data_IF_879687494912
#
_entry.id   IF_879687494912
#
_cell.length_a   1.000
_cell.length_b   1.000
_cell.length_c   1.000
_cell.angle_alpha   90.00
_cell.angle_beta   90.00
_cell.angle_gamma   90.00
#
_symmetry.space_group_name_H-M   'P 1'
#
loop_
_entity.id
_entity.type
_entity.pdbx_description
1 polymer ?
#
# COMPACT_ATOMS: atom_id res chain seq x y z
N UNK A 1 1.58 -9.33 -2.49
CA UNK A 1 1.79 -8.33 -1.46
C UNK A 1 3.42 -7.84 -1.59
N UNK A 2 3.62 -6.51 -1.36
CA UNK A 2 4.97 -5.98 -1.27
C UNK A 2 5.77 -5.79 0.25
N UNK A 3 6.74 -5.73 0.58
CA UNK A 3 7.38 -5.59 1.80
C UNK A 3 8.19 -4.49 1.03
N UNK A 4 8.05 -2.97 1.79
CA UNK A 4 9.13 -1.98 1.21
C UNK A 4 10.17 -1.52 2.10
N UNK A 5 11.51 -1.45 1.98
CA UNK A 5 12.55 -0.86 3.02
C UNK A 5 12.41 0.62 2.28
N UNK A 6 12.79 1.54 3.08
CA UNK A 6 12.82 2.91 3.17
C UNK A 6 14.31 3.11 3.63
N UNK A 7 14.92 4.52 3.23
CA UNK A 7 16.45 4.92 4.24
C UNK A 7 16.16 6.24 3.89
N UNK A 8 15.43 6.65 5.91
CA UNK A 8 15.14 7.81 6.00
C UNK A 8 16.64 8.66 6.36
N UNK A 9 16.29 10.22 6.16
CA UNK A 9 17.16 10.74 6.71
C UNK A 9 16.81 11.91 7.45
N UNK A 10 16.69 12.28 8.86
CA UNK A 10 17.00 12.88 9.83
C UNK A 10 17.75 14.59 9.02
N UNK A 11 16.19 15.31 8.87
CA UNK A 11 16.85 16.44 8.45
C UNK A 11 16.29 17.77 9.55
N UNK A 12 16.58 19.16 9.28
CA UNK A 12 16.43 19.83 10.70
C UNK A 12 14.81 20.23 11.00
N UNK A 13 14.28 20.11 9.24
CA UNK A 13 12.56 20.73 9.22
C UNK A 13 11.59 19.50 9.15
N UNK A 14 12.36 18.19 8.20
CA UNK A 14 11.32 17.38 8.55
C UNK A 14 12.39 15.90 8.20
N UNK A 15 11.76 14.51 8.41
CA UNK A 15 12.29 13.21 7.50
C UNK A 15 12.10 13.43 6.33
N UNK A 16 13.36 12.85 5.42
CA UNK A 16 13.30 12.64 4.37
C UNK A 16 13.31 10.98 3.53
N UNK A 17 12.18 10.58 3.08
CA UNK A 17 12.39 9.18 3.27
C UNK A 17 12.70 8.96 1.24
N UNK A 18 13.37 7.91 1.09
CA UNK A 18 13.89 7.19 -0.24
C UNK A 18 13.75 5.63 -0.37
N UNK A 19 13.35 5.23 -1.23
CA UNK A 19 13.05 3.54 -1.39
C UNK A 19 14.67 3.18 -1.53
N UNK A 20 14.82 2.13 -0.79
CA UNK A 20 15.86 1.13 0.05
C UNK A 20 15.95 -0.22 -1.35
N UNK A 21 14.83 -0.81 -0.83
CA UNK A 21 14.62 -2.04 -1.22
C UNK A 21 13.12 -2.86 -1.55
N UNK A 22 12.36 -3.23 -1.74
CA UNK A 22 11.01 -4.28 -2.23
C UNK A 22 11.21 -5.40 -2.22
N UNK A 23 10.39 -6.04 -1.94
CA UNK A 23 10.15 -7.65 -2.32
C UNK A 23 9.20 -8.05 -2.29
N UNK A 24 8.63 -8.58 -3.63
CA UNK A 24 7.51 -9.13 -3.89
C UNK A 24 7.10 -10.75 -2.98
N UNK A 25 6.23 -10.66 -1.70
CA UNK A 25 6.20 -11.73 -1.19
C UNK A 25 4.24 -12.44 -0.99
N UNK A 26 4.54 -13.66 -1.59
CA UNK A 26 3.57 -14.47 -1.61
C UNK A 26 2.98 -14.97 -0.38
N UNK A 27 1.46 -14.95 -0.33
CA UNK A 27 0.71 -15.84 0.58
C UNK A 27 1.06 -17.45 0.61
N UNK A 28 0.50 -18.46 1.75
CA UNK A 28 0.81 -19.69 1.31
C UNK A 28 -0.48 -19.36 1.51
N UNK A 29 -1.07 -20.85 1.20
CA UNK A 29 -2.68 -21.51 1.30
C UNK A 29 -3.38 -21.31 2.40
N UNK A 30 -2.68 -20.75 3.06
CA UNK A 30 -3.34 -20.91 5.13
C UNK A 30 -3.25 -18.96 4.79
N UNK A 31 -2.58 -18.24 3.48
CA UNK A 31 -2.84 -17.00 3.88
C UNK A 31 -1.17 -16.10 4.61
N UNK A 32 -0.56 -17.30 5.59
CA UNK A 32 0.53 -16.79 6.07
C UNK A 32 1.94 -16.15 4.67
N UNK A 33 2.70 -15.47 4.75
CA UNK A 33 3.37 -15.06 4.51
C UNK A 33 5.35 -15.02 5.25
N UNK A 34 6.27 -15.04 4.65
CA UNK A 34 7.52 -14.68 5.05
C UNK A 34 8.06 -13.92 4.33
N UNK A 35 8.98 -13.44 5.17
CA UNK A 35 9.60 -12.36 4.51
C UNK A 35 11.15 -12.65 4.56
N UNK A 36 12.05 -12.49 3.42
CA UNK A 36 13.27 -12.90 3.41
C UNK A 36 14.02 -12.22 4.50
N UNK A 37 14.83 -12.53 5.31
CA UNK A 37 15.59 -11.78 6.56
C UNK A 37 16.63 -10.59 5.14
N UNK A 38 15.95 -9.07 5.67
CA UNK A 38 16.69 -8.10 4.50
C UNK A 38 17.84 -7.68 5.60
N UNK A 39 18.97 -7.23 5.32
CA UNK A 39 19.74 -7.30 5.74
C UNK A 39 20.54 -5.75 4.89
N UNK A 40 21.41 -4.49 5.24
CA UNK A 40 21.79 -3.35 4.43
C UNK A 40 22.04 -3.26 5.42
N UNK A 41 24.20 -1.93 5.21
CA UNK A 41 24.79 -1.25 5.39
C UNK A 41 24.23 0.22 5.17
N UNK A 42 24.75 0.26 6.82
CA UNK A 42 24.12 2.09 6.46
C UNK A 42 25.86 2.90 7.41
N UNK A 43 26.38 3.65 6.23
CA UNK A 43 27.74 4.35 6.51
C UNK A 43 27.13 5.44 7.42
N UNK A 44 26.29 6.07 6.96
CA UNK A 44 25.99 7.62 7.38
C UNK A 44 24.94 7.40 8.77
N UNK A 45 25.32 8.20 9.46
CA UNK A 45 25.11 8.10 11.19
C UNK A 45 23.81 8.83 11.45
N UNK A 46 23.24 10.03 10.38
CA UNK A 46 21.90 10.65 10.42
C UNK A 46 20.71 9.67 9.28
N UNK A 47 21.67 9.00 8.77
CA UNK A 47 20.81 8.15 8.34
C UNK A 47 19.79 6.55 8.63
N UNK A 48 18.78 6.36 8.70
CA UNK A 48 18.15 5.29 9.10
C UNK A 48 17.38 4.38 8.24
N UNK A 49 17.59 2.97 8.74
CA UNK A 49 16.49 2.50 7.65
C UNK A 49 15.46 1.94 8.06
N UNK A 50 13.89 1.90 7.53
CA UNK A 50 13.18 1.87 8.58
C UNK A 50 12.15 0.51 7.12
N UNK A 51 11.03 0.04 8.09
CA UNK A 51 10.28 -1.29 7.22
C UNK A 51 10.75 -2.61 7.87
N UNK A 52 10.16 -3.63 7.66
CA UNK A 52 9.13 -3.63 6.49
C UNK A 52 7.94 -2.60 6.31
N UNK A 53 7.52 -1.96 5.48
CA UNK A 53 6.07 -1.29 5.04
C UNK A 53 5.23 -2.38 4.12
N UNK A 54 4.41 -2.75 4.28
CA UNK A 54 3.50 -3.54 3.93
C UNK A 54 2.80 -2.88 2.83
N UNK A 55 2.56 -3.03 1.27
CA UNK A 55 1.57 -3.15 0.42
C UNK A 55 0.69 -4.43 0.27
N UNK A 56 -0.40 -4.24 0.35
CA UNK A 56 -1.25 -5.76 0.29
C UNK A 56 -2.49 -4.95 -0.75
N UNK A 57 -2.59 -5.85 -1.96
CA UNK A 57 -3.83 -5.98 -2.79
C UNK A 57 -3.81 -6.78 -3.51
N UNK A 58 -5.37 -6.86 -3.74
CA UNK A 58 -6.09 -8.13 -4.44
C UNK A 58 -7.21 -7.49 -5.06
N UNK A 59 -7.10 -7.38 -6.34
CA UNK A 59 -8.75 -7.25 -6.77
C UNK A 59 -10.12 -7.39 -6.28
N UNK A 60 -11.22 -6.67 -6.43
CA UNK A 60 -12.24 -7.34 -5.23
C UNK A 60 -11.88 -6.65 -4.36
N UNK A 61 -10.82 -6.70 -3.47
CA UNK A 61 -10.68 -6.52 -2.16
C UNK A 61 -10.50 -4.90 -1.75
N UNK A 62 -9.93 -4.57 -0.38
CA UNK A 62 -9.67 -2.96 -0.03
C UNK A 62 -8.07 -3.51 0.24
N UNK A 63 -7.43 -2.14 -0.36
CA UNK A 63 -6.08 -2.35 -0.90
C UNK A 63 -5.84 -1.99 0.86
N UNK A 64 -4.54 -2.41 0.86
CA UNK A 64 -3.39 -1.52 2.41
C UNK A 64 -2.32 -1.26 1.94
N UNK A 65 -1.65 -0.72 2.80
CA UNK A 65 -2.62 0.31 3.63
C UNK A 65 -3.11 1.46 2.87
N UNK A 66 -4.47 1.21 2.48
CA UNK A 66 -5.33 2.25 2.33
C UNK A 66 -5.43 3.48 2.74
N UNK A 67 -5.19 4.91 2.41
CA UNK A 67 -5.06 6.10 3.01
C UNK A 67 -5.08 5.60 4.77
N UNK A 68 -4.14 5.67 5.05
CA UNK A 68 -4.00 5.14 6.35
C UNK A 68 -4.73 5.80 7.49
N UNK A 69 -5.27 6.94 7.55
CA UNK A 69 -6.62 7.44 8.19
C UNK A 69 -7.64 6.71 7.80
N UNK A 70 -8.40 7.09 6.60
CA UNK A 70 -9.71 6.69 6.39
C UNK A 70 -10.23 4.94 6.35
N UNK A 71 -9.19 4.15 5.78
CA UNK A 71 -9.44 2.38 5.90
C UNK A 71 -9.45 2.36 7.28
N UNK A 72 -7.97 3.00 8.11
CA UNK A 72 -8.45 2.18 9.80
C UNK A 72 -9.10 2.86 10.18
N UNK A 73 -10.08 4.45 9.98
CA UNK A 73 -11.11 5.22 10.76
C UNK A 73 -12.25 4.57 10.12
N UNK A 74 -12.58 4.01 9.18
CA UNK A 74 -13.52 3.49 8.36
C UNK A 74 -14.64 2.16 8.97
N UNK A 75 -13.21 1.57 8.92
CA UNK A 75 -13.18 -0.01 9.54
C UNK A 75 -12.60 -0.57 10.86
N UNK A 76 -11.92 -0.01 11.24
CA UNK A 76 -11.21 0.07 12.80
C UNK A 76 -12.24 0.86 14.27
N UNK A 77 -12.35 0.32 15.14
CA UNK A 77 -13.14 1.67 16.14
C UNK A 77 -11.70 2.37 16.37
N UNK A 78 -12.57 3.41 16.44
CA UNK A 78 -11.68 5.13 17.00
C UNK A 78 -10.20 5.57 17.75
N UNK A 79 -10.50 3.78 18.59
CA UNK A 79 -9.11 3.48 19.39
C UNK A 79 -7.79 3.06 19.01
N UNK A 80 -7.89 2.95 17.41
CA UNK A 80 -6.61 2.26 16.93
C UNK A 80 -6.02 3.29 16.09
N UNK A 81 -5.09 3.86 16.43
CA UNK A 81 -4.23 4.52 15.81
C UNK A 81 -3.14 4.23 15.67
N UNK A 82 -2.89 3.69 14.20
CA UNK A 82 -2.25 2.88 14.24
C UNK A 82 -1.05 3.23 13.09
N UNK A 83 0.35 3.77 13.63
CA UNK A 83 1.05 4.42 13.00
C UNK A 83 1.96 3.77 12.35
N UNK A 84 2.87 3.96 11.29
CA UNK A 84 3.36 3.26 10.54
C UNK A 84 4.87 2.21 11.36
N UNK A 85 5.13 2.48 12.70
CA UNK A 85 5.95 2.15 13.35
C UNK A 85 5.09 0.77 14.16
N UNK A 86 3.87 1.42 14.73
CA UNK A 86 3.17 0.57 15.00
C UNK A 86 2.74 -0.57 14.51
N UNK A 87 2.32 -0.37 12.88
CA UNK A 87 2.26 -1.65 12.28
C UNK A 87 3.11 -2.52 12.28
N UNK A 88 4.57 -2.03 11.73
CA UNK A 88 6.14 -2.63 11.68
C UNK A 88 6.10 -3.70 12.87
N UNK A 89 5.74 -3.44 14.21
CA UNK A 89 5.37 -4.02 15.42
C UNK A 89 4.49 -5.21 15.42
N UNK A 90 3.36 -4.83 15.12
CA UNK A 90 2.33 -5.83 15.24
C UNK A 90 2.78 -6.87 14.00
N UNK A 91 2.52 -6.70 12.87
CA UNK A 91 3.62 -7.76 12.12
C UNK A 91 4.45 -8.58 12.46
N UNK A 92 5.57 -8.31 13.36
CA UNK A 92 6.45 -9.18 14.15
C UNK A 92 6.02 -9.89 15.20
N UNK A 93 4.44 -9.55 15.68
CA UNK A 93 4.07 -10.42 16.51
C UNK A 93 2.72 -11.37 15.78
N UNK A 94 2.71 -11.16 14.30
CA UNK A 94 1.49 -12.15 14.31
C UNK A 94 -0.08 -11.39 13.82
N UNK A 95 -0.26 -10.72 13.46
CA UNK A 95 -1.29 -10.17 13.20
C UNK A 95 -2.35 -10.96 11.92
N UNK A 96 -3.60 -11.28 12.33
CA UNK A 96 -4.44 -11.45 11.12
C UNK A 96 -4.94 -9.97 10.82
N UNK A 97 -5.37 -9.98 9.56
CA UNK A 97 -5.75 -8.68 8.96
C UNK A 97 -7.07 -9.39 7.99
N UNK A 98 -8.19 -8.76 8.13
CA UNK A 98 -9.44 -9.11 7.14
C UNK A 98 -9.27 -7.58 6.26
N UNK A 99 -9.44 -8.55 5.07
CA UNK A 99 -9.93 -7.17 3.54
C UNK A 99 -11.41 -7.45 3.08
N UNK A 100 -12.19 -5.97 3.76
CA UNK A 100 -13.59 -6.11 3.46
C UNK A 100 -13.19 -6.42 1.85
N UNK A 101 -14.39 -7.03 1.23
CA UNK A 101 -14.56 -7.31 -0.34
C UNK A 101 -15.51 -5.87 -0.92
N UNK A 102 -14.73 -5.24 -1.52
CA UNK A 102 -15.49 -4.14 -2.52
C UNK A 102 -16.49 -4.47 -3.11
N UNK A 103 -17.91 -4.13 -3.20
CA UNK A 103 -19.07 -4.10 -3.65
C UNK A 103 -19.49 -3.60 -4.99
N UNK A 104 -18.91 -2.42 -4.92
CA UNK A 104 -19.17 -0.99 -5.94
C UNK A 104 -18.07 -1.12 -6.62
N UNK A 105 -18.12 -0.37 -7.97
CA UNK A 105 -17.23 -0.26 -9.14
C UNK A 105 -16.33 0.55 -8.58
N UNK A 106 -17.32 2.06 -7.99
CA UNK A 106 -16.33 2.78 -7.14
C UNK A 106 -15.40 2.60 -6.62
N UNK A 107 -15.61 1.68 -5.68
CA UNK A 107 -14.91 1.07 -4.28
C UNK A 107 -13.67 0.49 -5.13
N UNK A 108 -14.19 -0.36 -6.19
CA UNK A 108 -12.41 -0.93 -6.66
C UNK A 108 -11.69 0.27 -7.46
N UNK A 109 -12.09 1.16 -8.37
CA UNK A 109 -11.60 2.44 -8.59
C UNK A 109 -10.60 3.07 -7.55
N UNK A 110 -11.16 3.40 -6.93
CA UNK A 110 -10.66 3.57 -5.81
C UNK A 110 -9.33 3.07 -4.51
N UNK A 111 -10.12 1.73 -4.46
CA UNK A 111 -8.89 1.16 -4.04
C UNK A 111 -7.67 0.29 -5.07
N UNK A 112 -8.28 0.46 -6.46
CA UNK A 112 -7.16 0.47 -7.27
C UNK A 112 -5.85 1.69 -7.58
N UNK A 113 -6.28 3.02 -7.57
CA UNK A 113 -5.92 4.06 -7.57
C UNK A 113 -5.01 4.19 -6.10
N UNK A 114 -5.44 3.49 -5.36
CA UNK A 114 -4.31 3.49 -3.65
C UNK A 114 -3.74 2.42 -3.69
N UNK A 115 -3.54 1.17 -4.35
CA UNK A 115 -3.14 0.12 -4.67
C UNK A 115 -1.43 0.88 -5.44
N UNK A 116 -1.85 2.21 -6.22
CA UNK A 116 -0.60 2.15 -7.07
C UNK A 116 0.81 2.56 -6.01
N UNK A 117 2.09 1.55 -6.65
CA UNK A 117 3.03 1.57 -5.61
C UNK A 117 3.55 3.26 -5.30
N UNK A 118 4.34 3.39 -4.11
CA UNK A 118 5.11 4.59 -3.98
C UNK A 118 5.75 5.00 -4.40
N UNK A 119 5.84 6.16 -5.38
CA UNK A 119 6.68 6.85 -6.17
C UNK A 119 8.18 6.45 -6.33
N UNK A 120 8.97 5.92 -7.18
CA UNK A 120 10.24 4.86 -6.82
C UNK A 120 10.51 3.89 -6.36
N UNK A 121 10.11 3.21 -6.31
CA UNK A 121 9.75 1.64 -6.36
C UNK A 121 10.47 1.16 -8.13
N UNK A 122 11.59 0.63 -8.30
CA UNK A 122 11.87 0.41 -9.67
C UNK A 122 10.74 -0.81 -9.84
N UNK A 123 10.60 -0.78 -11.11
CA UNK A 123 9.50 -1.82 -11.78
C UNK A 123 10.14 -3.43 -11.76
N UNK A 124 11.47 -3.97 -12.00
CA UNK A 124 12.05 -4.87 -12.15
C UNK A 124 11.65 -5.29 -10.54
N UNK A 125 11.76 -4.48 -9.52
CA UNK A 125 11.47 -5.18 -7.96
C UNK A 125 9.88 -5.66 -7.97
N UNK A 126 9.03 -5.16 -8.78
CA UNK A 126 7.48 -5.19 -8.70
C UNK A 126 6.77 -5.96 -9.55
N UNK A 127 7.04 -6.76 -10.49
CA UNK A 127 6.87 -7.37 -11.80
C UNK A 127 4.97 -8.03 -11.43
N UNK A 128 5.05 -8.85 -10.49
CA UNK A 128 3.57 -9.15 -10.46
C UNK A 128 2.74 -8.47 -10.08
N UNK A 129 2.93 -7.62 -9.16
CA UNK A 129 1.93 -6.53 -8.16
C UNK A 129 1.57 -5.41 -9.38
N UNK A 130 2.59 -5.21 -10.58
CA UNK A 130 2.07 -3.96 -11.71
C UNK A 130 1.55 -5.16 -12.91
N UNK A 131 1.86 -6.17 -13.11
CA UNK A 131 1.00 -6.99 -13.62
C UNK A 131 -0.75 -7.37 -12.87
N UNK A 132 -0.60 -7.33 -11.69
CA UNK A 132 -2.12 -7.54 -11.30
C UNK A 132 -3.13 -6.20 -11.64
N UNK A 133 -2.46 -5.01 -11.01
CA UNK A 133 -2.76 -3.50 -11.15
C UNK A 133 -3.05 -3.33 -12.55
N UNK A 134 -2.39 -4.09 -13.76
CA UNK A 134 -2.34 -3.46 -14.71
C UNK A 134 -3.55 -4.30 -15.20
N UNK A 135 -3.41 -5.86 -14.80
CA UNK A 135 -5.10 -6.70 -15.18
C UNK A 135 -6.45 -6.05 -14.15
N UNK A 136 -6.39 -5.61 -13.25
CA UNK A 136 -7.14 -4.66 -13.02
C UNK A 136 -7.33 -3.68 -13.56
N UNK A 137 -6.85 -2.91 -14.20
CA UNK A 137 -7.04 -1.57 -14.92
C UNK A 137 -7.63 -1.67 -15.96
N UNK A 138 -7.51 -2.74 -16.88
CA UNK A 138 -8.01 -3.73 -18.25
C UNK A 138 -9.12 -3.67 -18.16
N UNK A 139 -9.77 -4.30 -16.87
CA UNK A 139 -11.32 -4.67 -16.51
C UNK A 139 -12.07 -3.32 -16.38
N UNK A 140 -11.06 -2.05 -15.35
CA UNK A 140 -11.80 -1.21 -14.83
C UNK A 140 -12.00 -0.28 -16.28
N UNK A 141 -10.81 0.05 -17.23
CA UNK A 141 -11.29 0.91 -18.19
C UNK A 141 -12.19 0.93 -18.80
N UNK A 142 -12.98 0.06 -19.18
CA UNK A 142 -14.44 0.58 -20.05
C UNK A 142 -15.67 0.86 -18.95
N UNK A 143 -15.31 0.51 -17.79
CA UNK A 143 -16.32 1.26 -16.32
C UNK A 143 -15.65 2.78 -16.20
N UNK A 144 -14.52 2.97 -16.23
CA UNK A 144 -14.00 4.38 -16.16
C UNK A 144 -14.33 5.16 -17.06
N UNK A 145 -14.31 4.87 -18.93
CA UNK A 145 -14.74 5.35 -19.72
C UNK A 145 -16.00 6.23 -19.76
N UNK A 146 -17.33 4.63 -19.70
CA UNK A 146 -18.45 4.86 -19.41
C UNK A 146 -18.97 5.78 -18.69
N UNK A 147 -18.47 6.08 -16.93
CA UNK A 147 -18.39 7.44 -16.12
C UNK A 147 -17.61 8.64 -15.91
N UNK A 148 -16.50 8.18 -16.85
CA UNK A 148 -15.81 10.00 -17.10
C UNK A 148 -16.97 10.84 -17.08
N UNK A 149 -18.08 10.52 -17.90
CA UNK A 149 -18.69 11.89 -18.19
C UNK A 149 -19.80 12.00 -17.15
N UNK A 150 -19.78 11.18 -15.51
CA UNK A 150 -20.41 11.62 -14.85
C UNK A 150 -19.15 12.18 -13.67
N UNK A 151 -18.14 11.86 -13.90
CA UNK A 151 -17.15 12.98 -12.75
C UNK A 151 -17.34 14.25 -12.60
N UNK A 152 -18.06 14.81 -13.22
CA UNK A 152 -18.69 16.31 -13.28
C UNK A 152 -19.69 16.49 -12.05
N UNK A 153 -20.46 15.06 -11.85
CA UNK A 153 -21.48 15.50 -11.19
C UNK A 153 -21.49 14.43 -9.96
N UNK A 154 -20.47 13.25 -9.51
CA UNK A 154 -19.81 12.51 -8.84
C UNK A 154 -19.09 13.51 -7.95
N UNK A 155 -19.56 14.30 -7.14
CA UNK A 155 -18.82 15.65 -5.97
C UNK A 155 -17.57 14.86 -5.35
N UNK A 156 -16.92 14.28 -5.74
CA UNK A 156 -15.81 13.63 -5.25
C UNK A 156 -14.55 14.93 -4.98
N UNK A 157 -14.13 15.50 -3.95
CA UNK A 157 -13.59 16.74 -3.74
C UNK A 157 -11.73 16.18 -4.23
N UNK A 158 -11.80 17.26 -5.38
CA UNK A 158 -10.25 17.10 -5.69
C UNK A 158 -9.34 18.04 -5.07
N UNK A 159 -8.59 17.76 -3.83
CA UNK A 159 -7.81 18.77 -3.30
C UNK A 159 -6.70 19.25 -4.62
N UNK A 160 -6.64 20.17 -5.07
CA UNK A 160 -5.93 20.97 -5.86
C UNK A 160 -3.98 21.04 -5.37
#
# INVERSE_FOLDING_TARGET
>A
MLAVWQKVYATLTDDSSYFLDAVEVLTDKDGKFLIPKFSAFNINPIARIEGPTFMIYKPVYAVFPGFGAQYFDKYFPENLKVDTYTLAELFKRGISLEFPRLRTWIERIDSHYWASPAYGIPEAKIPNFKRILSEEEKYLEPIKSKYRYDKEKLNIPIDR
#
